data_IF_056180534252
#
_entry.id   IF_056180534252
#
_cell.length_a   1.000
_cell.length_b   1.000
_cell.length_c   1.000
_cell.angle_alpha   90.00
_cell.angle_beta   90.00
_cell.angle_gamma   90.00
#
_symmetry.space_group_name_H-M   'P 1'
#
loop_
_entity.id
_entity.type
_entity.pdbx_description
1 polymer ?
#
# COMPACT_ATOMS: atom_id res chain seq x y z
N UNK A 1 25.37 -2.73 -45.40
CA UNK A 1 24.11 -3.24 -45.24
C UNK A 1 24.05 -3.28 -43.34
N UNK A 2 23.34 -2.30 -43.33
CA UNK A 2 23.36 -2.34 -41.83
C UNK A 2 21.98 -2.86 -41.33
N UNK A 3 21.81 -3.44 -39.83
CA UNK A 3 20.61 -4.42 -39.95
C UNK A 3 20.04 -3.31 -38.50
N UNK A 4 18.24 -2.66 -38.62
CA UNK A 4 18.19 -1.60 -38.13
C UNK A 4 17.26 -2.97 -36.93
N UNK A 5 18.30 -3.09 -35.89
CA UNK A 5 17.14 -3.85 -34.50
C UNK A 5 16.09 -2.88 -34.15
N UNK A 6 14.92 -3.87 -34.10
CA UNK A 6 13.63 -3.03 -34.01
C UNK A 6 13.54 -3.28 -32.48
N UNK A 7 13.61 -2.23 -31.64
CA UNK A 7 13.34 -2.31 -30.30
C UNK A 7 11.73 -2.55 -30.60
N UNK A 8 11.79 -4.03 -29.78
CA UNK A 8 10.06 -4.43 -29.32
C UNK A 8 9.67 -3.38 -28.13
N UNK A 9 8.66 -2.56 -28.19
CA UNK A 9 8.08 -1.91 -27.16
C UNK A 9 7.36 -2.74 -26.39
N UNK A 10 8.04 -3.78 -25.31
CA UNK A 10 7.09 -4.37 -24.74
C UNK A 10 6.15 -3.70 -24.02
N UNK A 11 4.47 -3.64 -24.13
CA UNK A 11 3.83 -3.19 -23.26
C UNK A 11 3.75 -3.71 -22.14
N UNK A 12 4.11 -3.00 -20.97
CA UNK A 12 3.72 -3.49 -19.29
C UNK A 12 2.39 -3.30 -19.29
N UNK A 13 1.51 -4.50 -19.09
CA UNK A 13 0.09 -4.66 -19.50
C UNK A 13 -0.70 -4.31 -18.15
N UNK A 14 0.21 -5.22 -17.00
CA UNK A 14 0.02 -4.88 -15.39
C UNK A 14 0.49 -4.68 -14.79
N UNK A 15 0.50 -3.69 -13.64
CA UNK A 15 1.34 -3.02 -13.24
C UNK A 15 1.11 -4.02 -11.56
N UNK A 16 1.44 -5.26 -11.16
CA UNK A 16 1.01 -5.53 -9.76
C UNK A 16 1.66 -4.66 -8.79
N UNK A 17 0.54 -4.19 -7.99
CA UNK A 17 0.51 -3.43 -6.96
C UNK A 17 -0.05 -3.86 -5.47
N UNK A 18 0.54 -3.54 -4.66
CA UNK A 18 0.18 -3.72 -3.33
C UNK A 18 -0.18 -2.16 -2.57
N UNK A 19 -1.20 -1.79 -2.29
CA UNK A 19 -0.93 -0.96 -1.21
C UNK A 19 -1.72 -0.93 0.18
N UNK A 20 -0.83 -0.76 0.90
CA UNK A 20 -1.30 -0.85 2.51
C UNK A 20 -1.14 0.89 2.65
N UNK A 21 -2.55 0.31 4.05
CA UNK A 21 -2.80 1.84 4.55
C UNK A 21 -3.41 1.31 6.07
N UNK A 22 -3.05 2.22 6.95
CA UNK A 22 -3.71 1.88 8.18
C UNK A 22 -5.27 1.97 8.44
N UNK A 23 -6.01 1.75 9.27
CA UNK A 23 -7.80 2.08 9.34
C UNK A 23 -8.20 3.02 10.07
N UNK A 24 -7.15 3.91 10.32
CA UNK A 24 -7.86 5.19 11.06
C UNK A 24 -6.78 6.46 9.96
N UNK A 25 -7.61 7.65 9.91
CA UNK A 25 -6.71 8.65 10.13
C UNK A 25 -6.98 9.64 11.34
N UNK A 26 -5.98 10.54 11.75
CA UNK A 26 -6.33 11.50 13.21
C UNK A 26 -6.04 12.96 12.23
N UNK A 27 -6.73 13.73 12.62
CA UNK A 27 -6.54 15.28 11.89
C UNK A 27 -5.40 15.65 13.15
N UNK A 28 -3.87 16.30 12.74
CA UNK A 28 -3.25 16.78 13.36
C UNK A 28 -3.84 18.02 14.76
N UNK A 29 -5.14 18.67 14.00
CA UNK A 29 -5.42 19.45 14.91
C UNK A 29 -6.05 19.13 16.35
N UNK A 30 -6.31 17.89 16.60
CA UNK A 30 -7.04 17.10 17.97
C UNK A 30 -6.16 17.07 18.39
N UNK A 31 -5.78 17.78 19.87
CA UNK A 31 -5.04 17.51 20.76
C UNK A 31 -4.84 16.21 21.40
N UNK A 32 -4.88 15.36 21.14
CA UNK A 32 -5.04 13.97 21.30
C UNK A 32 -3.93 13.07 21.38
N UNK A 33 -2.90 13.45 21.81
CA UNK A 33 -1.39 12.66 21.33
C UNK A 33 -1.29 11.36 21.39
N UNK A 34 -2.41 10.68 21.92
CA UNK A 34 -2.34 9.18 22.03
C UNK A 34 -3.21 8.73 20.59
N UNK A 35 -3.55 9.77 19.75
CA UNK A 35 -4.08 9.16 18.49
C UNK A 35 -3.41 8.62 17.20
N UNK A 36 -2.38 9.97 17.63
CA UNK A 36 -0.76 9.83 16.50
C UNK A 36 -0.17 8.50 16.71
N UNK A 37 -0.22 7.62 17.54
CA UNK A 37 0.35 6.27 17.50
C UNK A 37 -0.33 5.38 17.20
N UNK A 38 -1.57 5.16 16.62
CA UNK A 38 -2.30 4.43 16.31
C UNK A 38 -3.87 4.93 14.75
N UNK A 39 -2.42 5.75 14.30
CA UNK A 39 -3.21 6.34 12.94
C UNK A 39 -2.95 7.22 12.21
N UNK A 40 -2.75 7.42 10.87
CA UNK A 40 -2.39 8.27 9.81
C UNK A 40 -2.66 9.86 10.14
N UNK A 41 -1.27 10.33 10.40
CA UNK A 41 -1.90 11.83 11.03
C UNK A 41 -1.84 12.94 9.49
N UNK A 42 -1.37 12.49 8.75
CA UNK A 42 -0.83 13.35 7.78
C UNK A 42 -1.25 12.74 6.19
N UNK A 43 -1.85 11.64 5.70
CA UNK A 43 -2.45 11.43 4.58
C UNK A 43 -3.65 11.06 5.00
N UNK A 44 -5.26 10.93 4.21
CA UNK A 44 -6.43 10.10 4.64
C UNK A 44 -6.31 8.79 4.27
N UNK A 45 -6.74 8.29 4.43
CA UNK A 45 -6.79 6.41 4.72
C UNK A 45 -8.24 6.18 3.15
N UNK A 46 -9.25 7.55 3.19
CA UNK A 46 -10.29 7.32 2.41
C UNK A 46 -9.84 7.80 1.25
N UNK A 47 -9.16 8.71 0.97
CA UNK A 47 -7.94 8.85 -0.20
C UNK A 47 -6.74 7.38 -0.63
N UNK A 48 -6.27 7.78 0.31
CA UNK A 48 -5.26 6.19 0.03
C UNK A 48 -5.96 5.12 -0.69
N UNK A 49 -7.52 4.65 0.41
CA UNK A 49 -8.30 3.82 -0.68
C UNK A 49 -8.93 4.35 -1.97
N UNK A 50 -9.38 5.42 -1.95
CA UNK A 50 -10.11 5.51 -3.75
C UNK A 50 -8.86 6.35 -4.71
N UNK A 51 -8.43 6.73 -4.29
CA UNK A 51 -7.00 7.50 -5.67
C UNK A 51 -6.11 5.93 -5.72
N UNK A 52 -5.73 4.99 -4.46
CA UNK A 52 -5.31 3.96 -5.55
C UNK A 52 -6.00 3.18 -6.07
N UNK A 53 -7.00 2.95 -5.76
CA UNK A 53 -7.71 2.05 -7.20
C UNK A 53 -7.87 2.64 -8.19
N UNK A 54 -7.65 3.73 -8.03
CA UNK A 54 -8.21 5.00 -9.52
C UNK A 54 -7.14 5.07 -10.44
N UNK A 55 -5.60 4.89 -10.07
CA UNK A 55 -4.72 4.89 -10.52
C UNK A 55 -4.15 3.69 -10.56
N UNK A 56 -4.71 2.63 -10.09
CA UNK A 56 -4.37 0.96 -9.78
C UNK A 56 -5.57 0.27 -9.76
N UNK A 57 -5.83 0.21 -10.58
CA UNK A 57 -7.34 -0.12 -10.60
C UNK A 57 -7.35 -2.26 -10.15
N UNK A 58 -6.09 -2.54 -10.12
CA UNK A 58 -5.65 -4.28 -9.88
C UNK A 58 -4.94 -4.29 -8.80
N UNK A 59 -5.27 -3.32 -8.29
CA UNK A 59 -3.75 -3.35 -7.07
C UNK A 59 -4.71 -3.93 -5.62
N UNK A 60 -3.76 -4.25 -5.23
CA UNK A 60 -4.49 -5.07 -3.77
C UNK A 60 -4.60 -4.26 -2.42
N UNK A 61 -5.83 -3.55 -1.93
CA UNK A 61 -5.65 -2.46 -1.27
C UNK A 61 -6.03 -3.03 0.13
N UNK A 62 -5.22 -3.50 1.04
CA UNK A 62 -4.94 -3.65 2.26
C UNK A 62 -4.69 -2.75 3.51
N UNK A 63 -6.45 -2.94 4.60
CA UNK A 63 -6.05 -2.14 5.63
C UNK A 63 -5.26 -2.69 6.74
N UNK A 64 -4.25 -2.24 7.10
CA UNK A 64 -4.01 -2.72 8.45
C UNK A 64 -4.37 -2.12 9.84
N UNK A 65 -4.91 -3.15 10.63
CA UNK A 65 -5.53 -2.33 11.85
C UNK A 65 -4.76 -1.61 12.86
N UNK A 66 -4.83 -0.90 13.51
CA UNK A 66 -4.38 -0.15 14.53
C UNK A 66 -3.16 0.55 14.25
N UNK A 67 -2.66 0.31 12.71
CA UNK A 67 -0.85 0.51 12.31
C UNK A 67 -1.11 2.49 12.31
N UNK A 68 0.09 2.76 12.55
CA UNK A 68 0.45 3.78 12.64
C UNK A 68 0.61 4.57 11.19
N UNK A 69 0.90 6.04 10.95
CA UNK A 69 0.96 6.36 9.62
C UNK A 69 2.50 5.46 8.80
N UNK A 70 3.49 5.14 9.48
CA UNK A 70 4.74 4.29 9.30
C UNK A 70 4.14 3.21 9.89
N UNK A 71 3.73 2.18 8.88
CA UNK A 71 2.91 0.64 9.56
C UNK A 71 4.28 0.02 10.31
N UNK A 72 5.34 0.04 9.60
CA UNK A 72 6.76 -0.34 10.21
C UNK A 72 7.47 0.02 11.56
N UNK A 73 6.80 1.03 11.95
CA UNK A 73 7.09 1.52 13.17
C UNK A 73 5.79 1.42 14.36
N UNK A 74 4.78 0.80 13.99
CA UNK A 74 4.36 0.38 14.51
C UNK A 74 4.46 -0.75 15.73
N UNK A 75 3.62 -1.56 16.94
CA UNK A 75 3.75 -2.65 17.28
C UNK A 75 3.70 -3.94 16.86
N UNK A 76 4.72 -4.80 17.42
CA UNK A 76 5.29 -5.62 17.34
C UNK A 76 4.02 -6.69 16.85
N UNK A 77 2.66 -6.69 17.27
CA UNK A 77 1.36 -7.71 16.97
C UNK A 77 1.14 -6.84 14.97
N UNK A 78 1.18 -5.18 14.76
CA UNK A 78 0.81 -4.78 13.74
C UNK A 78 1.95 -5.11 12.89
N UNK A 79 3.56 -4.98 13.25
CA UNK A 79 4.50 -5.12 12.04
C UNK A 79 4.53 -6.73 11.77
N UNK A 80 4.04 -8.06 13.02
CA UNK A 80 4.03 -9.39 12.21
C UNK A 80 2.73 -9.35 11.42
N UNK A 81 1.46 -8.60 11.87
CA UNK A 81 0.87 -8.78 10.82
C UNK A 81 0.64 -7.92 9.40
N UNK A 82 1.61 -7.43 9.33
CA UNK A 82 2.12 -6.48 8.27
C UNK A 82 2.70 -7.69 7.36
N UNK A 83 3.90 -8.03 8.01
CA UNK A 83 4.65 -8.91 7.01
C UNK A 83 4.04 -10.08 6.88
N UNK A 84 3.09 -10.32 7.32
CA UNK A 84 2.23 -11.67 7.28
C UNK A 84 1.67 -11.56 5.62
N UNK A 85 1.05 -10.22 5.83
CA UNK A 85 -0.27 -9.54 4.60
C UNK A 85 1.09 -9.62 3.52
N UNK A 86 2.24 -9.13 3.74
CA UNK A 86 3.18 -8.93 2.34
C UNK A 86 3.35 -10.31 2.10
N UNK A 87 3.99 -11.01 2.78
CA UNK A 87 4.51 -12.65 2.29
C UNK A 87 3.03 -13.19 1.89
N UNK A 88 1.77 -13.01 2.06
CA UNK A 88 0.82 -13.85 1.69
C UNK A 88 0.81 -13.19 0.38
N UNK A 89 1.00 -12.31 -0.18
CA UNK A 89 0.71 -11.19 -1.40
C UNK A 89 2.06 -11.93 -1.98
N UNK A 90 3.37 -11.68 -2.26
CA UNK A 90 4.55 -12.38 -2.28
C UNK A 90 4.39 -13.79 -2.84
N UNK A 91 3.73 -14.45 -2.01
CA UNK A 91 3.43 -15.97 -2.89
C UNK A 91 2.02 -16.25 -3.66
N UNK A 92 1.42 -15.33 -3.91
CA UNK A 92 0.35 -15.69 -4.83
C UNK A 92 0.86 -15.92 -6.15
N UNK A 93 0.32 -16.87 -7.06
CA UNK A 93 0.94 -17.46 -8.17
C UNK A 93 -0.01 -15.83 -8.98
N UNK A 94 1.46 -15.77 -9.80
CA UNK A 94 0.84 -14.67 -11.01
C UNK A 94 0.34 -15.43 -12.03
N UNK A 95 -1.07 -15.32 -11.60
CA UNK A 95 -1.99 -15.54 -12.93
C UNK A 95 -2.53 -14.66 -13.86
N UNK A 96 -1.43 -14.73 -14.96
CA UNK A 96 -1.98 -13.66 -16.42
C UNK A 96 -3.15 -14.05 -17.29
#
# INVERSE_FOLDING_TARGET
>A
MGGTKKIQKQKIEVILCVIFHSDKSCNANSSQNDLMHISDAVLNVNDIASLGKKIYPDANIIKIKNAIHDIVLSSDEVIDNYFNHISKWLNQPFTS
#
